data_IF_422451812098
#
_entry.id   IF_422451812098
#
_cell.length_a   1.000
_cell.length_b   1.000
_cell.length_c   1.000
_cell.angle_alpha   90.00
_cell.angle_beta   90.00
_cell.angle_gamma   90.00
#
_symmetry.space_group_name_H-M   'P 1'
#
loop_
_entity.id
_entity.type
_entity.pdbx_description
1 polymer ?
#
# COMPACT_ATOMS: atom_id res chain seq x y z
N UNK A 1 13.49 14.54 2.59
CA UNK A 1 12.81 13.14 2.39
C UNK A 1 11.15 14.07 2.70
N UNK A 2 10.21 13.29 2.47
CA UNK A 2 8.85 14.10 2.68
C UNK A 2 7.80 13.61 4.32
N UNK A 3 7.19 14.30 4.57
CA UNK A 3 6.79 14.34 6.09
C UNK A 3 5.70 12.68 6.03
N UNK A 4 5.37 12.56 5.04
CA UNK A 4 4.08 10.90 5.00
C UNK A 4 5.20 9.63 5.44
N UNK A 5 6.60 9.69 4.25
CA UNK A 5 8.02 8.72 4.16
C UNK A 5 8.31 8.97 5.54
N UNK A 6 8.64 9.83 6.56
CA UNK A 6 9.11 10.02 7.40
C UNK A 6 8.05 9.01 8.92
N UNK A 7 7.23 9.52 8.57
CA UNK A 7 5.95 8.86 9.26
C UNK A 7 5.55 7.40 9.39
N UNK A 8 5.51 6.65 7.61
CA UNK A 8 5.78 5.44 7.74
C UNK A 8 7.01 4.65 8.45
N UNK A 9 8.15 5.30 7.98
CA UNK A 9 9.44 4.81 8.96
C UNK A 9 9.59 4.86 10.02
N UNK A 10 8.76 5.74 11.28
CA UNK A 10 8.63 5.57 12.40
C UNK A 10 8.12 4.93 12.95
N UNK A 11 6.78 4.25 12.15
CA UNK A 11 5.44 3.03 12.42
C UNK A 11 5.95 1.70 11.97
N UNK A 12 6.63 1.76 10.63
CA UNK A 12 7.81 0.49 10.88
C UNK A 12 8.66 0.18 11.69
N UNK A 13 9.53 0.91 11.71
CA UNK A 13 10.69 0.78 13.02
C UNK A 13 11.19 -0.19 14.20
N UNK A 14 9.45 -0.44 14.57
CA UNK A 14 9.16 -0.49 16.05
C UNK A 14 8.73 -2.27 15.15
N UNK A 15 8.27 -2.43 13.98
CA UNK A 15 7.55 -3.63 13.76
C UNK A 15 8.63 -4.23 12.92
N UNK A 16 9.63 -3.83 12.44
CA UNK A 16 10.58 -4.86 11.58
C UNK A 16 11.50 -5.70 12.81
N UNK A 17 11.72 -5.05 13.85
CA UNK A 17 12.18 -5.84 15.02
C UNK A 17 11.53 -7.16 15.59
N UNK A 18 10.34 -7.38 15.46
CA UNK A 18 9.42 -8.12 16.31
C UNK A 18 9.12 -9.92 15.08
N UNK A 19 10.89 -9.72 14.20
CA UNK A 19 10.05 -11.17 13.43
C UNK A 19 11.14 -10.95 12.42
N UNK A 20 10.37 -12.23 11.14
CA UNK A 20 11.40 -12.61 10.12
C UNK A 20 12.27 -11.05 9.59
N UNK A 21 13.51 -11.63 9.41
CA UNK A 21 14.33 -10.35 9.01
C UNK A 21 14.48 -9.85 7.52
N UNK A 22 13.88 -10.64 6.22
CA UNK A 22 14.08 -10.44 4.81
C UNK A 22 12.64 -10.02 4.98
N UNK A 23 12.06 -10.61 4.68
CA UNK A 23 10.21 -10.79 3.94
C UNK A 23 9.65 -9.22 4.89
N UNK A 24 10.43 -8.80 5.99
CA UNK A 24 9.84 -7.64 6.70
C UNK A 24 10.60 -6.34 6.02
N UNK A 25 11.99 -6.48 5.87
CA UNK A 25 12.32 -5.24 4.99
C UNK A 25 11.86 -5.30 3.63
N UNK A 26 11.17 -6.26 2.96
CA UNK A 26 11.07 -6.05 1.18
C UNK A 26 9.21 -5.23 1.89
N UNK A 27 8.79 -5.53 2.87
CA UNK A 27 7.47 -5.05 3.07
C UNK A 27 7.43 -3.29 3.69
N UNK A 28 8.46 -3.31 4.04
CA UNK A 28 8.81 -1.58 4.72
C UNK A 28 9.25 -1.16 3.05
N UNK A 29 10.05 -1.86 2.16
CA UNK A 29 10.29 -0.91 1.14
C UNK A 29 9.17 -0.58 0.65
N UNK A 30 8.20 -1.35 0.25
CA UNK A 30 7.04 -1.52 -0.27
C UNK A 30 5.92 -0.29 0.17
N UNK A 31 6.12 -0.34 1.21
CA UNK A 31 5.31 0.91 2.55
C UNK A 31 5.66 2.20 1.98
N UNK A 32 6.79 2.36 2.22
CA UNK A 32 7.77 3.60 1.69
C UNK A 32 7.87 4.16 0.61
N UNK A 33 8.26 3.23 -0.48
CA UNK A 33 7.48 3.53 -2.06
C UNK A 33 6.45 3.85 -2.25
N UNK A 34 4.93 3.37 -1.27
CA UNK A 34 3.60 3.32 -1.42
C UNK A 34 3.71 5.24 -0.78
N UNK A 35 4.15 5.53 0.30
CA UNK A 35 4.01 6.53 1.30
C UNK A 35 4.84 8.00 -0.11
N UNK A 36 5.82 7.10 -0.73
CA UNK A 36 6.34 8.73 -1.75
C UNK A 36 5.24 8.52 -3.06
N UNK A 37 4.37 7.65 -3.35
CA UNK A 37 3.71 7.58 -4.43
C UNK A 37 2.59 8.83 -4.21
N UNK A 38 1.90 8.25 -2.82
CA UNK A 38 0.88 9.11 -2.30
C UNK A 38 1.23 10.65 -1.97
N UNK A 39 2.44 11.06 -1.20
CA UNK A 39 2.94 12.03 -1.42
C UNK A 39 2.69 13.44 -2.15
N UNK A 40 2.82 12.80 -3.50
CA UNK A 40 2.94 13.24 -4.86
C UNK A 40 1.31 13.91 -4.79
N UNK A 41 0.39 12.75 -4.26
CA UNK A 41 -0.78 13.57 -3.95
C UNK A 41 -1.37 14.95 -3.16
N UNK A 42 -0.49 14.94 -2.33
CA UNK A 42 -0.70 16.04 -1.40
C UNK A 42 -0.96 15.47 0.20
N UNK A 43 -1.15 14.48 0.65
CA UNK A 43 -1.53 14.10 1.90
C UNK A 43 0.40 14.36 2.49
N UNK A 44 -0.04 15.35 3.67
CA UNK A 44 1.57 15.12 4.63
C UNK A 44 1.72 13.60 5.80
N UNK A 45 0.51 13.31 6.21
CA UNK A 45 0.05 12.27 7.36
C UNK A 45 -0.90 11.38 7.10
N UNK A 46 -0.29 10.06 7.57
CA UNK A 46 -1.17 8.89 7.19
C UNK A 46 -2.41 8.93 7.32
N UNK A 47 -2.97 9.61 8.43
CA UNK A 47 -4.21 10.08 8.83
C UNK A 47 -5.57 10.59 7.71
N UNK A 48 -4.66 11.62 6.77
CA UNK A 48 -4.74 12.00 5.22
C UNK A 48 -5.12 10.91 4.59
N UNK A 49 -4.32 9.34 4.36
CA UNK A 49 -4.75 8.61 3.30
C UNK A 49 -5.39 7.72 3.18
N UNK A 50 -6.69 8.28 2.43
CA UNK A 50 -8.14 7.86 2.49
C UNK A 50 -7.69 6.36 1.52
N UNK A 51 -9.19 6.13 0.87
CA UNK A 51 -9.31 5.07 -0.33
C UNK A 51 -8.75 5.93 -1.63
N UNK A 52 -9.01 6.78 -1.68
CA UNK A 52 -8.60 7.59 -2.64
C UNK A 52 -7.29 7.40 -3.51
N UNK A 53 -6.25 7.73 -2.12
CA UNK A 53 -5.11 7.71 -2.29
C UNK A 53 -4.44 6.47 -2.85
N UNK A 54 -5.26 5.16 -2.36
CA UNK A 54 -5.20 3.89 -2.53
C UNK A 54 -5.57 3.08 -3.51
N UNK A 55 -6.66 4.00 -4.05
CA UNK A 55 -6.85 4.10 -5.40
C UNK A 55 -5.79 4.54 -6.72
N UNK A 56 -5.67 5.68 -6.57
CA UNK A 56 -4.62 6.28 -7.74
C UNK A 56 -3.45 5.74 -7.60
N UNK A 57 -2.69 4.80 -6.61
CA UNK A 57 -1.86 4.28 -6.18
C UNK A 57 -1.67 3.17 -7.25
N UNK A 58 -2.90 2.54 -6.99
CA UNK A 58 -3.22 1.28 -7.80
C UNK A 58 -3.11 1.52 -9.38
N UNK A 59 -4.06 3.12 -9.81
CA UNK A 59 -3.89 3.27 -11.31
C UNK A 59 -2.37 3.51 -11.49
N UNK A 60 -1.88 4.08 -11.38
CA UNK A 60 -0.68 4.44 -11.62
C UNK A 60 0.70 3.12 -11.28
N UNK A 61 0.62 2.37 -10.86
CA UNK A 61 0.69 0.90 -10.78
C UNK A 61 0.30 -0.03 -11.48
N UNK A 62 -0.53 -0.34 -12.24
CA UNK A 62 -1.17 -1.46 -13.35
C UNK A 62 -0.36 -1.84 -13.76
N UNK A 63 0.81 -1.49 -14.75
CA UNK A 63 2.12 -2.50 -15.21
C UNK A 63 2.32 -3.46 -14.13
N UNK A 64 2.49 -3.24 -12.87
CA UNK A 64 3.21 -4.44 -12.39
C UNK A 64 1.80 -5.60 -12.55
N UNK A 65 2.44 -7.10 -12.51
CA UNK A 65 1.68 -8.24 -12.44
C UNK A 65 1.09 -8.29 -10.84
N UNK A 66 -0.03 -8.84 -11.45
CA UNK A 66 -0.90 -9.35 -10.37
C UNK A 66 -0.23 -10.05 -8.91
N UNK A 67 0.76 -10.39 -8.98
CA UNK A 67 1.45 -11.69 -7.67
C UNK A 67 2.08 -9.89 -6.84
N UNK A 68 2.62 -9.29 -8.00
CA UNK A 68 3.62 -7.77 -7.08
C UNK A 68 2.34 -6.76 -6.74
N UNK A 69 1.33 -6.54 -7.55
CA UNK A 69 0.00 -6.26 -6.93
C UNK A 69 -0.41 -6.39 -5.40
N UNK A 70 -0.60 -8.10 -5.21
CA UNK A 70 -1.34 -8.52 -4.14
C UNK A 70 0.08 -8.50 -3.23
N UNK A 71 1.41 -8.23 -2.85
CA UNK A 71 2.44 -8.37 -2.46
C UNK A 71 2.42 -7.02 -1.63
N UNK A 72 2.32 -5.90 -2.60
CA UNK A 72 1.75 -4.86 -2.72
C UNK A 72 0.52 -4.03 -1.19
N UNK A 73 -0.23 -4.96 -1.94
CA UNK A 73 -1.65 -4.64 -1.03
C UNK A 73 -1.23 -5.26 0.43
N UNK A 74 -0.97 -6.57 0.50
CA UNK A 74 -0.62 -7.45 1.81
C UNK A 74 0.35 -6.20 3.05
N UNK A 75 1.11 -5.59 2.19
CA UNK A 75 2.33 -4.60 2.73
C UNK A 75 1.41 -3.00 2.83
N UNK A 76 0.50 -2.62 2.45
CA UNK A 76 -0.34 -1.70 2.85
C UNK A 76 -1.63 -1.98 4.15
N UNK A 77 -1.70 -3.26 3.78
CA UNK A 77 -2.69 -4.03 4.93
C UNK A 77 -2.45 -3.61 6.24
N UNK A 78 -1.28 -4.26 5.87
CA UNK A 78 0.08 -4.49 7.48
C UNK A 78 0.29 -2.79 8.34
N UNK A 79 0.29 -1.76 6.61
CA UNK A 79 0.23 -0.33 7.61
C UNK A 79 -0.60 0.37 7.62
N UNK A 80 -1.61 0.00 7.51
CA UNK A 80 -3.34 0.30 7.99
C UNK A 80 -3.33 -0.30 8.90
N UNK A 81 -3.28 -1.22 9.26
CA UNK A 81 -2.73 -1.86 10.90
C UNK A 81 -1.89 -0.93 11.79
N UNK A 82 -1.12 -0.74 11.37
CA UNK A 82 0.21 0.08 12.04
C UNK A 82 -0.14 1.48 12.70
N UNK A 83 -1.03 2.16 11.65
CA UNK A 83 -1.96 3.29 11.26
C UNK A 83 -2.91 3.55 12.12
N UNK A 84 -3.28 2.15 12.73
CA UNK A 84 -4.32 2.23 14.03
C UNK A 84 -6.30 2.11 12.94
N UNK A 85 -6.02 2.59 11.56
CA UNK A 85 -7.11 2.79 10.80
C UNK A 85 -8.14 1.38 10.54
N UNK A 86 -9.27 1.36 10.79
CA UNK A 86 -10.11 0.73 10.73
C UNK A 86 -10.96 -0.15 9.27
N UNK A 87 -10.97 -1.74 9.12
CA UNK A 87 -11.28 -1.70 8.20
C UNK A 87 -9.90 -2.03 7.34
N UNK A 88 -9.81 -2.09 6.15
CA UNK A 88 -9.10 -2.75 4.96
C UNK A 88 -8.81 -1.32 3.63
N UNK A 89 -7.75 -1.19 2.86
CA UNK A 89 -7.18 -0.24 2.38
C UNK A 89 -8.04 -0.97 0.77
N UNK A 90 -8.40 -0.71 0.07
CA UNK A 90 -9.07 -0.76 -1.01
C UNK A 90 -8.19 -1.59 -1.93
N UNK A 91 -8.34 -3.16 -2.52
CA UNK A 91 -7.85 -3.87 -2.58
C UNK A 91 -7.37 -4.06 -4.41
N UNK A 92 -6.25 -3.82 -5.06
CA UNK A 92 -6.04 -3.44 -6.50
C UNK A 92 -7.20 -4.50 -7.37
N UNK A 93 -7.32 -3.52 -8.34
CA UNK A 93 -7.50 -4.81 -9.81
C UNK A 93 -6.89 -5.67 -10.31
N UNK A 94 -7.11 -6.63 -10.07
CA UNK A 94 -6.31 -7.94 -11.07
C UNK A 94 -6.87 -8.20 -12.22
N UNK A 95 -5.66 -8.62 -13.31
CA UNK A 95 -5.97 -9.31 -14.59
C UNK A 95 -7.53 -9.70 -14.83
N UNK A 96 -6.84 -10.83 -13.69
CA UNK A 96 -8.67 -11.67 -13.37
C UNK A 96 -9.70 -11.50 -13.01
N UNK A 97 -9.72 -9.93 -12.52
CA UNK A 97 -10.98 -9.64 -12.20
C UNK A 97 -11.58 -9.00 -13.78
N UNK A 98 -11.00 -8.65 -14.43
CA UNK A 98 -11.37 -7.32 -15.71
C UNK A 98 -12.17 -8.43 -16.97
N UNK A 99 -11.62 -9.90 -16.51
CA UNK A 99 -12.03 -11.13 -17.41
C UNK A 99 -13.19 -11.45 -17.13
N UNK A 100 -13.42 -11.55 -15.85
CA UNK A 100 -14.70 -12.01 -15.30
C UNK A 100 -16.32 -11.28 -15.58
N UNK A 101 -15.69 -10.04 -15.90
CA UNK A 101 -16.66 -8.76 -16.13
C UNK A 101 -17.64 -8.78 -17.69
N UNK A 102 -16.72 -9.49 -18.47
CA UNK A 102 -17.21 -9.91 -19.82
C UNK A 102 -18.42 -11.08 -20.70
N UNK A 103 -19.32 -11.53 -19.32
CA UNK A 103 -20.38 -11.98 -19.25
C UNK A 103 -21.50 -11.48 -19.06
N UNK A 104 -22.19 -10.49 -19.88
CA UNK A 104 -23.47 -10.38 -19.62
C UNK A 104 -24.34 -9.74 -21.32
N UNK A 105 -24.93 -11.05 -21.33
CA UNK A 105 -25.32 -10.61 -22.89
C UNK A 105 -26.80 -9.55 -22.93
#
# INVERSE_FOLDING_TARGET
>A
MGKLIDQVRELTFGWVRKGGKIGRREQVRIMLDFAGDVETLGPTSLGQVGARQVIQYWKANRHLSDATLMSRWYSIRHLWTLAGKSGEPPKPRLSQDVTANKQTP
#
